data_IF_242276395861
#
_entry.id   IF_242276395861
#
_cell.length_a   1.000
_cell.length_b   1.000
_cell.length_c   1.000
_cell.angle_alpha   90.00
_cell.angle_beta   90.00
_cell.angle_gamma   90.00
#
_symmetry.space_group_name_H-M   'P 1'
#
loop_
_entity.id
_entity.type
_entity.pdbx_description
1 polymer ?
#
# COMPACT_ATOMS: atom_id res chain seq x y z
N UNK A 1 3.88 24.11 2.49
CA UNK A 1 3.02 23.33 3.90
C UNK A 1 3.93 24.12 5.16
N UNK A 2 3.03 24.39 6.38
CA UNK A 2 2.93 24.57 7.66
C UNK A 2 4.12 23.27 8.81
N UNK A 3 4.63 23.76 9.66
CA UNK A 3 5.37 22.72 10.28
C UNK A 3 4.79 21.58 10.50
N UNK A 4 3.64 21.80 11.32
CA UNK A 4 2.71 20.86 11.48
C UNK A 4 2.12 19.62 10.45
N UNK A 5 2.23 19.89 8.96
CA UNK A 5 1.67 19.30 7.84
C UNK A 5 2.98 18.76 7.84
N UNK A 6 3.99 19.20 7.80
CA UNK A 6 5.39 18.18 7.51
C UNK A 6 5.66 17.34 8.77
N UNK A 7 5.55 17.28 9.99
CA UNK A 7 5.44 16.61 11.09
C UNK A 7 4.74 15.72 10.71
N UNK A 8 3.64 15.92 10.52
CA UNK A 8 2.46 14.56 10.16
C UNK A 8 2.66 13.66 9.12
N UNK A 9 3.69 14.20 7.99
CA UNK A 9 4.04 13.24 6.78
C UNK A 9 5.17 12.38 7.35
N UNK A 10 6.04 13.36 7.61
CA UNK A 10 7.15 12.33 8.49
C UNK A 10 6.66 11.26 9.57
N UNK A 11 5.65 11.33 10.45
CA UNK A 11 5.56 10.46 11.13
C UNK A 11 4.65 10.03 10.61
N UNK A 12 3.76 9.96 9.31
CA UNK A 12 3.33 8.67 8.77
C UNK A 12 3.80 7.88 8.10
N UNK A 13 5.44 8.57 7.42
CA UNK A 13 6.46 7.84 6.45
C UNK A 13 7.27 6.78 7.70
N UNK A 14 7.46 7.44 8.81
CA UNK A 14 8.32 6.65 9.84
C UNK A 14 7.55 5.35 10.08
N UNK A 15 6.67 5.59 10.66
CA UNK A 15 5.52 4.39 10.78
C UNK A 15 5.43 3.50 9.85
N UNK A 16 5.00 3.74 8.29
CA UNK A 16 4.86 2.84 7.51
C UNK A 16 6.18 1.90 7.23
N UNK A 17 7.56 3.10 7.06
CA UNK A 17 8.80 1.78 7.29
C UNK A 17 8.98 1.26 8.72
N UNK A 18 8.65 1.43 9.63
CA UNK A 18 8.90 0.60 11.08
C UNK A 18 8.04 -0.69 10.72
N UNK A 19 6.65 -0.58 10.04
CA UNK A 19 6.10 -1.54 9.82
C UNK A 19 6.11 -2.45 8.93
N UNK A 20 6.98 -2.14 7.67
CA UNK A 20 7.32 -2.72 6.65
C UNK A 20 8.44 -3.30 7.08
N UNK A 21 9.43 -3.04 7.44
CA UNK A 21 10.87 -3.67 8.52
C UNK A 21 10.01 -4.77 9.57
N UNK A 22 9.00 -4.18 10.31
CA UNK A 22 8.43 -5.20 11.24
C UNK A 22 8.49 -6.28 10.39
N UNK A 23 7.10 -6.63 9.68
CA UNK A 23 6.77 -7.72 8.78
C UNK A 23 8.16 -8.48 7.94
N UNK A 24 9.28 -8.24 7.63
CA UNK A 24 10.32 -9.06 7.31
C UNK A 24 10.79 -9.79 8.71
N UNK A 25 10.69 -9.14 9.49
CA UNK A 25 11.56 -10.09 10.89
C UNK A 25 10.51 -10.80 11.96
N UNK A 26 9.21 -10.55 12.05
CA UNK A 26 8.51 -10.79 12.77
C UNK A 26 7.23 -11.61 12.17
N UNK A 27 6.87 -12.20 11.07
CA UNK A 27 6.38 -12.80 10.15
C UNK A 27 7.29 -13.95 9.43
N UNK A 28 6.92 -15.20 9.73
CA UNK A 28 7.02 -16.66 8.91
C UNK A 28 7.25 -16.41 7.59
N UNK A 29 8.59 -16.95 6.46
CA UNK A 29 8.76 -16.90 5.34
C UNK A 29 7.51 -17.13 4.52
N UNK A 30 7.14 -16.83 2.91
CA UNK A 30 5.75 -16.84 2.41
C UNK A 30 6.22 -18.28 1.96
N UNK A 31 4.54 -18.15 2.29
CA UNK A 31 4.54 -19.88 1.16
C UNK A 31 4.72 -19.80 -0.25
N UNK A 32 4.88 -21.04 -1.04
CA UNK A 32 5.24 -20.94 -2.58
C UNK A 32 4.26 -20.37 -3.51
N UNK A 33 3.19 -20.67 -3.00
CA UNK A 33 1.67 -20.54 -3.46
C UNK A 33 1.47 -19.04 -3.50
N UNK A 34 1.85 -18.36 -2.74
CA UNK A 34 1.34 -16.97 -2.40
C UNK A 34 2.03 -15.89 -3.42
N UNK A 35 3.47 -16.48 -3.83
CA UNK A 35 4.20 -15.77 -4.99
C UNK A 35 3.47 -15.72 -6.29
N UNK A 36 3.03 -16.51 -6.84
CA UNK A 36 1.52 -16.56 -8.06
C UNK A 36 0.39 -15.47 -7.44
N UNK A 37 -0.06 -15.30 -6.59
CA UNK A 37 -0.61 -14.34 -6.73
C UNK A 37 -0.64 -13.30 -6.03
N UNK A 38 0.71 -12.99 -5.48
CA UNK A 38 1.57 -11.68 -5.95
C UNK A 38 2.17 -11.08 -6.88
N UNK A 39 1.98 -11.78 -7.61
CA UNK A 39 2.29 -11.52 -9.15
C UNK A 39 1.51 -10.88 -10.31
N UNK A 40 0.37 -11.50 -9.87
CA UNK A 40 -0.93 -11.77 -10.67
C UNK A 40 -1.37 -10.24 -9.96
N UNK A 41 -1.90 -10.25 -8.65
CA UNK A 41 -2.14 -8.87 -7.75
C UNK A 41 -1.22 -7.61 -8.39
N UNK A 42 0.15 -7.90 -8.47
CA UNK A 42 0.99 -6.68 -8.56
C UNK A 42 0.85 -6.05 -10.18
N UNK A 43 0.93 -7.13 -10.76
CA UNK A 43 0.62 -6.68 -12.69
C UNK A 43 -0.48 -5.88 -12.45
N UNK A 44 -1.67 -6.77 -12.14
CA UNK A 44 -3.16 -5.75 -12.06
C UNK A 44 -3.38 -3.96 -11.45
N UNK A 45 -2.66 -4.28 -9.71
CA UNK A 45 -2.61 -3.14 -9.69
C UNK A 45 -1.69 -1.92 -10.26
N UNK A 46 -0.37 -2.37 -10.67
CA UNK A 46 0.34 -1.61 -11.66
C UNK A 46 -0.38 -0.86 -12.49
N UNK A 47 -1.00 -1.58 -13.53
CA UNK A 47 -1.67 -1.24 -14.79
C UNK A 47 -3.27 -0.42 -14.42
N UNK A 48 -3.65 -0.77 -13.12
CA UNK A 48 -4.73 0.19 -12.17
C UNK A 48 -4.28 1.57 -11.93
N UNK A 49 -2.81 1.38 -11.42
CA UNK A 49 -2.27 2.80 -10.83
C UNK A 49 -1.90 3.61 -12.07
N UNK A 50 -1.54 3.29 -13.17
CA UNK A 50 -0.99 3.85 -14.33
C UNK A 50 -2.55 4.46 -15.31
N UNK A 51 -3.37 3.57 -15.26
CA UNK A 51 -4.67 4.17 -15.56
C UNK A 51 -5.33 5.07 -14.72
N UNK A 52 -5.29 6.74 -15.18
CA UNK A 52 -5.88 7.42 -14.68
C UNK A 52 -7.98 7.26 -14.21
N UNK A 53 -8.12 6.59 -13.77
CA UNK A 53 -9.44 6.55 -13.88
C UNK A 53 -10.42 7.88 -14.41
N UNK A 54 -10.49 8.45 -13.23
CA UNK A 54 -11.04 9.85 -13.30
C UNK A 54 -10.55 10.75 -12.33
N UNK A 55 -10.63 12.19 -13.04
CA UNK A 55 -10.00 13.15 -12.18
C UNK A 55 -11.41 14.01 -11.57
N UNK A 56 -11.86 13.85 -10.81
CA UNK A 56 -12.91 14.72 -9.77
C UNK A 56 -12.56 15.12 -8.95
N UNK A 57 -12.56 17.15 -9.47
CA UNK A 57 -12.50 17.97 -8.79
C UNK A 57 -11.26 17.93 -7.65
N UNK A 58 -9.87 17.88 -8.36
CA UNK A 58 -8.60 17.50 -8.22
C UNK A 58 -8.65 16.52 -7.35
N UNK A 59 -8.75 15.55 -7.34
CA UNK A 59 -8.89 14.10 -6.73
C UNK A 59 -8.49 12.94 -7.90
N UNK A 60 -7.63 12.22 -8.22
CA UNK A 60 -7.42 11.33 -9.35
C UNK A 60 -8.00 9.96 -8.39
N UNK A 61 -8.95 9.58 -8.81
CA UNK A 61 -9.03 7.58 -8.20
C UNK A 61 -8.62 7.20 -9.26
N UNK A 62 -7.66 6.17 -8.58
CA UNK A 62 -6.65 4.63 -8.99
C UNK A 62 -7.98 3.49 -8.64
N UNK A 63 -8.22 2.51 -9.40
CA UNK A 63 -8.97 1.49 -8.91
C UNK A 63 -7.79 0.03 -8.66
N UNK A 64 -6.66 0.79 -8.38
CA UNK A 64 -5.51 -0.12 -7.90
C UNK A 64 -5.79 -0.72 -6.30
N UNK A 65 -6.66 0.39 -5.37
CA UNK A 65 -7.35 0.02 -3.87
C UNK A 65 -8.03 -1.63 -4.11
N UNK A 66 -8.92 -2.09 -5.49
CA UNK A 66 -9.51 -3.07 -5.22
C UNK A 66 -8.20 -4.59 -4.92
N UNK A 67 -7.19 -4.43 -5.51
CA UNK A 67 -5.89 -5.22 -5.33
C UNK A 67 -5.72 -5.33 -4.76
N UNK A 68 -5.15 -4.14 -3.63
CA UNK A 68 -4.83 -4.05 -2.38
C UNK A 68 -5.75 -4.68 -1.10
N UNK A 69 -6.89 -4.56 -1.48
CA UNK A 69 -8.00 -5.43 -0.20
C UNK A 69 -7.96 -6.57 -0.62
N UNK A 70 -7.48 -7.45 -1.91
CA UNK A 70 -7.52 -8.44 -1.90
C UNK A 70 -6.07 -8.91 -1.74
N UNK A 71 -4.70 -8.30 -1.77
CA UNK A 71 -3.46 -8.35 -1.34
C UNK A 71 -3.29 -8.71 0.67
N UNK A 72 -4.33 -7.72 1.07
CA UNK A 72 -4.79 -7.65 2.52
C UNK A 72 -4.90 -9.10 3.18
N UNK A 73 -6.05 -9.56 2.77
CA UNK A 73 -6.54 -11.07 2.75
C UNK A 73 -5.79 -12.24 2.44
N UNK A 74 -4.96 -12.32 1.33
CA UNK A 74 -4.94 -13.72 0.51
C UNK A 74 -3.31 -13.28 0.57
N UNK A 75 -2.14 -12.52 0.93
CA UNK A 75 -0.85 -12.33 0.79
C UNK A 75 -0.28 -12.14 2.32
N UNK A 76 0.84 -12.81 2.17
CA UNK A 76 2.10 -12.53 3.78
C UNK A 76 2.28 -11.19 3.57
N UNK A 77 2.37 -10.72 4.87
CA UNK A 77 2.50 -9.34 5.26
C UNK A 77 3.50 -8.66 4.30
N UNK A 78 4.69 -9.38 4.40
CA UNK A 78 5.79 -9.04 3.04
C UNK A 78 5.46 -8.63 1.78
N UNK A 79 4.77 -10.09 1.64
CA UNK A 79 4.10 -9.71 0.22
C UNK A 79 2.76 -8.54 -0.14
N UNK A 80 2.31 -8.15 0.63
CA UNK A 80 1.29 -7.15 0.88
C UNK A 80 2.11 -5.67 0.56
N UNK A 81 3.22 -5.46 1.46
CA UNK A 81 4.39 -4.19 1.10
C UNK A 81 4.56 -4.18 0.05
N UNK A 82 5.36 -5.21 -0.76
CA UNK A 82 5.81 -4.80 -2.12
C UNK A 82 4.95 -4.25 -2.68
N UNK A 83 3.55 -5.76 -2.81
CA UNK A 83 2.41 -5.05 -3.58
C UNK A 83 1.90 -3.20 -3.74
N UNK A 84 1.90 -2.80 -2.29
CA UNK A 84 1.46 -1.38 -2.49
C UNK A 84 3.04 -0.99 -2.72
N UNK A 85 4.25 -1.49 -2.39
CA UNK A 85 5.43 -0.23 -3.09
C UNK A 85 5.57 -0.27 -4.86
N UNK A 86 5.30 -1.33 -5.15
CA UNK A 86 5.69 -1.75 -6.58
C UNK A 86 4.86 -0.40 -7.91
N UNK A 87 3.59 -0.69 -7.68
CA UNK A 87 2.45 -0.04 -8.30
C UNK A 87 2.79 1.69 -8.29
N UNK A 88 3.51 2.01 -7.09
CA UNK A 88 3.33 3.41 -6.42
C UNK A 88 4.81 4.14 -7.42
N UNK A 89 6.15 3.18 -7.11
CA UNK A 89 6.91 3.64 -7.68
C UNK A 89 6.77 3.55 -9.15
N UNK A 90 6.58 2.50 -10.04
CA UNK A 90 6.51 2.74 -11.66
C UNK A 90 5.90 4.14 -11.55
N UNK A 91 4.31 4.47 -11.03
CA UNK A 91 4.21 5.38 -11.54
C UNK A 91 4.87 6.59 -11.08
N UNK A 92 5.73 6.55 -10.42
CA UNK A 92 6.38 7.72 -9.67
C UNK A 92 7.88 7.66 -10.87
N UNK A 93 8.16 6.83 -11.27
CA UNK A 93 8.75 6.27 -11.74
C UNK A 93 8.31 7.47 -13.88
N UNK A 94 7.33 6.78 -14.18
CA UNK A 94 6.50 7.43 -15.06
C UNK A 94 6.65 8.71 -14.85
N UNK A 95 6.10 9.12 -13.57
CA UNK A 95 5.57 10.92 -13.16
C UNK A 95 7.64 11.89 -13.53
N UNK A 96 8.38 11.15 -13.11
CA UNK A 96 9.89 11.55 -13.12
C UNK A 96 10.14 11.40 -14.57
N UNK A 97 9.92 10.21 -15.29
CA UNK A 97 10.44 10.57 -16.89
C UNK A 97 9.83 11.57 -18.10
N UNK A 98 8.54 12.21 -17.38
CA UNK A 98 7.76 12.51 -18.28
C UNK A 98 7.88 14.07 -17.59
N UNK A 99 8.37 14.31 -16.80
CA UNK A 99 8.49 15.95 -16.03
C UNK A 99 7.54 16.25 -15.66
N UNK A 100 6.59 15.59 -15.32
CA UNK A 100 5.67 16.06 -14.79
C UNK A 100 5.54 17.41 -13.68
N UNK A 101 4.27 18.23 -14.02
CA UNK A 101 4.15 19.17 -12.90
C UNK A 101 4.08 18.98 -11.13
N UNK A 102 3.51 17.10 -11.58
CA UNK A 102 3.51 16.30 -10.09
C UNK A 102 4.89 16.17 -9.31
N UNK A 103 5.54 16.38 -9.91
CA UNK A 103 7.29 16.24 -9.26
C UNK A 103 7.00 17.03 -7.97
N UNK A 104 6.54 18.21 -8.09
CA UNK A 104 7.32 19.23 -7.16
C UNK A 104 6.54 18.76 -5.83
N UNK A 105 5.70 17.95 -5.75
CA UNK A 105 5.06 17.30 -4.81
C UNK A 105 5.33 15.78 -4.62
N UNK A 106 6.85 15.83 -4.53
CA UNK A 106 7.54 14.34 -4.64
C UNK A 106 7.35 13.74 -2.82
N UNK A 107 6.52 14.36 -1.86
CA UNK A 107 6.68 13.34 -0.74
C UNK A 107 5.08 12.73 -1.02
N UNK A 108 4.38 13.21 -1.71
CA UNK A 108 2.83 12.58 -1.84
C UNK A 108 2.90 11.01 -1.84
N UNK A 109 4.04 10.18 -2.88
CA UNK A 109 4.06 8.78 -3.13
C UNK A 109 5.00 8.15 -2.11
N UNK A 110 5.60 8.92 -0.90
CA UNK A 110 6.16 7.83 -0.08
C UNK A 110 4.97 8.12 0.60
N UNK A 111 4.78 9.48 1.06
CA UNK A 111 2.99 9.49 2.00
C UNK A 111 2.09 8.23 1.91
N UNK A 112 1.57 8.09 0.49
CA UNK A 112 0.89 6.90 0.07
C UNK A 112 1.17 5.73 0.67
N UNK A 113 2.24 5.61 -0.33
CA UNK A 113 3.07 4.16 0.21
C UNK A 113 2.54 3.86 2.11
N UNK A 114 3.11 4.84 2.85
CA UNK A 114 3.20 4.68 4.06
C UNK A 114 1.64 4.43 4.44
N UNK A 115 0.90 5.24 4.31
CA UNK A 115 -0.83 5.27 4.22
C UNK A 115 -1.41 3.73 3.92
N UNK A 116 -1.22 3.43 2.87
CA UNK A 116 -2.02 2.25 2.33
C UNK A 116 -1.24 0.79 3.01
N UNK A 117 0.17 0.68 3.55
CA UNK A 117 0.81 -0.21 4.57
C UNK A 117 0.21 -0.26 5.64
N UNK A 118 0.14 0.84 6.28
CA UNK A 118 -0.30 1.41 7.79
C UNK A 118 -2.31 0.47 8.34
N UNK A 119 -2.65 1.68 7.00
CA UNK A 119 -4.00 0.84 6.62
C UNK A 119 -4.33 -0.36 6.47
N UNK A 120 -3.24 -1.37 5.45
CA UNK A 120 -3.61 -2.58 5.16
C UNK A 120 -3.28 -3.64 6.24
N UNK A 121 -2.15 -3.34 6.94
CA UNK A 121 -1.79 -4.24 7.80
C UNK A 121 -2.68 -3.58 9.46
N UNK A 122 -2.89 -2.71 9.43
CA UNK A 122 -3.69 -2.45 10.70
C UNK A 122 -5.43 -3.29 10.64
N UNK A 123 -5.69 -3.27 9.09
CA UNK A 123 -6.81 -4.21 8.61
C UNK A 123 -6.68 -5.79 9.43
N UNK A 124 -5.22 -5.88 8.81
CA UNK A 124 -5.31 -7.41 8.70
C UNK A 124 -4.88 -7.97 10.15
N UNK A 125 -4.23 -7.08 10.86
CA UNK A 125 -4.87 -7.25 12.51
C UNK A 125 -5.99 -7.14 13.17
N UNK A 126 -6.48 -6.27 12.87
CA UNK A 126 -8.08 -6.26 13.03
C UNK A 126 -8.57 -7.72 13.12
N UNK A 127 -8.76 -7.82 11.45
CA UNK A 127 -9.09 -9.19 10.77
C UNK A 127 -8.93 -10.40 12.29
N UNK A 128 -7.59 -10.76 12.14
CA UNK A 128 -7.15 -11.53 12.77
C UNK A 128 -7.15 -11.90 14.31
N UNK A 129 -7.24 -10.47 14.84
CA UNK A 129 -7.59 -10.35 16.44
C UNK A 129 -9.22 -10.50 16.73
N UNK A 130 -9.98 -10.40 16.12
CA UNK A 130 -11.88 -10.21 15.70
C UNK A 130 -12.10 -11.94 15.25
N UNK A 131 -11.05 -12.86 13.93
CA UNK A 131 -11.86 -13.79 13.96
C UNK A 131 -10.82 -15.05 14.38
N UNK A 132 -10.28 -14.76 15.76
CA UNK A 132 -9.53 -15.41 16.61
C UNK A 132 -10.53 -15.55 17.84
N UNK A 133 -11.32 -15.40 18.02
CA UNK A 133 -12.85 -15.60 18.86
C UNK A 133 -14.16 -16.54 18.58
N UNK A 134 -13.15 -18.14 18.41
CA UNK A 134 -14.27 -19.10 18.14
C UNK A 134 -15.71 -19.56 19.32
N UNK A 135 -15.68 -18.42 20.27
CA UNK A 135 -17.00 -18.48 21.05
C UNK A 135 -17.97 -17.58 20.72
N UNK A 136 -17.89 -16.84 19.59
CA UNK A 136 -18.93 -15.96 19.31
C UNK A 136 -19.46 -16.53 18.07
N UNK A 137 -20.48 -18.10 18.43
CA UNK A 137 -21.69 -18.39 17.69
C UNK A 137 -22.88 -17.36 17.58
N UNK A 138 -23.07 -16.38 16.86
CA UNK A 138 -24.38 -16.31 16.79
C UNK A 138 -25.77 -17.19 16.93
#
# INVERSE_FOLDING_TARGET
MSRKAWFYVLVIILVGVGLSIGTYFVTPMPEQAQFSIFVVLTVLATFSQLVEALEIHNQTFHPTMVFFIAGVLLLHPFLYVLLVLIPHLVEWIKERWLKSPRLAVWYIQPFNIAMHIIAGLGARWILRTLAVDPTRSF
#
